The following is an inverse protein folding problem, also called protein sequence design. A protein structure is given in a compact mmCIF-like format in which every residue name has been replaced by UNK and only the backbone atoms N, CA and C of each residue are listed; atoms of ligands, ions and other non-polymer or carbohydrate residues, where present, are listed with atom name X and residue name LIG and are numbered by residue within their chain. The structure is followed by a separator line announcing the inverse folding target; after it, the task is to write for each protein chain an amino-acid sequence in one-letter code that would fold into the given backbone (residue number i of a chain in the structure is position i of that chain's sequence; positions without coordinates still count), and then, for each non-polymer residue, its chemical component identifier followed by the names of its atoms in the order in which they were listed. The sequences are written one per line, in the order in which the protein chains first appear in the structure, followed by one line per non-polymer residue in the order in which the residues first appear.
data_IF_617747515077
#
_entry.id   IF_617747515077
#
_cell.length_a   1.000
_cell.length_b   1.000
_cell.length_c   1.000
_cell.angle_alpha   90.00
_cell.angle_beta   90.00
_cell.angle_gamma   90.00
#
_symmetry.space_group_name_H-M   'P 1'
#
loop_
_entity.id
_entity.type
_entity.pdbx_description
1 polymer ?
#
# COMPACT_ATOMS: atom_id res chain seq x y z
N UNK A 1 -3.40 -36.28 14.50
CA UNK A 1 -3.97 -36.00 16.17
C UNK A 1 -3.30 -34.70 15.94
N UNK A 2 -4.29 -33.35 15.91
CA UNK A 2 -3.99 -32.19 15.70
C UNK A 2 -4.47 -32.03 17.51
N UNK A 3 -3.04 -31.42 18.05
CA UNK A 3 -3.04 -30.66 19.19
C UNK A 3 -3.34 -29.75 19.17
N UNK A 4 -4.43 -29.80 19.96
CA UNK A 4 -5.24 -28.60 20.14
C UNK A 4 -4.23 -27.66 21.33
N UNK A 5 -2.96 -26.64 20.91
CA UNK A 5 -2.49 -25.78 21.28
C UNK A 5 -2.99 -24.45 21.18
N UNK A 6 -3.27 -24.06 22.49
CA UNK A 6 -3.10 -22.76 22.31
C UNK A 6 -1.97 -21.52 21.93
N UNK A 7 -2.31 -20.35 20.95
CA UNK A 7 -1.56 -19.99 19.95
C UNK A 7 -1.06 -18.29 20.48
N UNK A 8 0.14 -18.78 21.24
CA UNK A 8 0.83 -17.44 21.96
C UNK A 8 1.33 -16.45 21.41
N UNK A 9 1.15 -15.19 21.59
CA UNK A 9 1.45 -14.28 21.31
C UNK A 9 3.34 -13.57 21.28
N UNK A 10 3.54 -12.77 20.50
CA UNK A 10 5.06 -12.88 21.18
C UNK A 10 5.14 -11.71 22.46
N UNK A 11 4.58 -11.01 22.85
CA UNK A 11 4.23 -10.55 23.80
C UNK A 11 3.95 -11.51 25.41
N UNK A 12 2.53 -12.42 24.75
CA UNK A 12 3.09 -13.82 26.45
C UNK A 12 4.46 -14.50 26.40
N UNK A 13 5.04 -14.70 24.76
CA UNK A 13 6.22 -15.64 24.99
C UNK A 13 7.76 -15.13 25.77
N UNK A 14 7.41 -13.32 25.48
CA UNK A 14 8.67 -12.37 26.47
C UNK A 14 8.30 -12.50 27.87
N UNK A 15 7.04 -12.25 28.21
CA UNK A 15 6.78 -12.81 29.89
C UNK A 15 7.07 -14.00 29.93
N UNK A 16 7.03 -15.26 29.48
CA UNK A 16 7.93 -16.34 29.66
C UNK A 16 9.04 -16.41 30.31
N UNK A 17 9.79 -15.78 28.94
CA UNK A 17 11.11 -15.44 29.06
C UNK A 17 11.87 -14.78 30.51
N UNK A 18 11.33 -13.58 30.30
CA UNK A 18 11.28 -12.49 31.65
C UNK A 18 11.15 -13.38 32.91
N UNK A 19 10.09 -14.15 33.00
CA UNK A 19 10.00 -14.86 34.63
C UNK A 19 11.24 -16.26 34.40
N UNK A 20 10.96 -16.80 32.98
CA UNK A 20 12.46 -17.74 33.05
C UNK A 20 13.83 -17.30 33.69
N UNK A 21 13.70 -15.94 33.36
CA UNK A 21 15.49 -15.50 33.64
C UNK A 21 15.26 -15.07 34.70
N UNK A 22 14.25 -13.94 35.21
CA UNK A 22 13.91 -13.98 36.93
C UNK A 22 14.48 -15.04 38.03
N UNK A 23 13.65 -16.76 37.96
CA UNK A 23 13.75 -18.04 38.24
C UNK A 23 14.81 -18.76 37.26
N UNK A 24 16.04 -18.33 37.29
CA UNK A 24 17.23 -19.07 36.64
C UNK A 24 17.85 -20.09 37.34
N UNK A 25 17.31 -20.91 38.33
CA UNK A 25 17.93 -21.69 39.30
C UNK A 25 16.38 -22.90 39.29
N UNK A 26 15.29 -22.43 39.07
CA UNK A 26 14.26 -23.36 39.43
C UNK A 26 14.22 -24.33 38.14
N UNK A 27 13.79 -25.55 38.19
CA UNK A 27 13.58 -26.88 37.44
C UNK A 27 12.82 -25.88 36.45
N UNK A 28 12.60 -26.50 35.43
CA UNK A 28 11.80 -25.81 33.70
C UNK A 28 10.89 -27.05 34.07
N UNK A 29 10.87 -27.66 34.95
CA UNK A 29 9.17 -28.30 34.80
C UNK A 29 8.60 -27.29 35.44
N UNK A 30 9.08 -27.07 36.71
CA UNK A 30 8.10 -26.46 37.39
C UNK A 30 7.51 -25.09 37.07
N UNK A 31 8.64 -24.40 36.32
CA UNK A 31 8.32 -22.98 35.42
C UNK A 31 7.57 -23.66 34.69
N UNK A 32 7.25 -24.86 33.85
CA UNK A 32 6.37 -24.89 32.69
C UNK A 32 4.78 -25.43 33.95
N UNK A 33 4.73 -25.89 34.86
CA UNK A 33 3.51 -25.97 35.39
C UNK A 33 2.88 -24.60 35.80
N UNK A 34 3.91 -24.08 36.73
CA UNK A 34 3.23 -22.71 37.42
C UNK A 34 2.57 -21.20 36.07
N UNK A 35 3.25 -21.54 34.78
CA UNK A 35 3.05 -21.05 33.55
C UNK A 35 1.66 -22.06 32.96
N UNK A 36 1.23 -22.57 33.63
CA UNK A 36 0.06 -23.70 32.45
C UNK A 36 0.88 -23.88 31.26
N UNK A 37 1.92 -23.89 30.92
CA UNK A 37 2.37 -24.53 29.33
C UNK A 37 3.25 -25.97 29.66
N UNK A 38 3.15 -26.90 28.56
CA UNK A 38 3.85 -27.88 28.30
C UNK A 38 5.24 -28.01 28.32
N UNK A 39 6.27 -28.10 29.10
CA UNK A 39 7.98 -28.15 29.66
C UNK A 39 8.18 -28.09 27.80
N UNK A 40 7.51 -28.55 26.95
CA UNK A 40 7.80 -28.85 25.71
C UNK A 40 7.70 -27.41 24.84
N UNK A 41 7.13 -26.61 24.79
CA UNK A 41 6.99 -25.38 24.92
C UNK A 41 7.42 -24.61 25.59
N UNK A 42 7.73 -24.68 26.77
CA UNK A 42 8.88 -23.42 27.68
C UNK A 42 10.58 -23.72 26.85
N UNK A 43 10.61 -25.13 26.47
CA UNK A 43 11.72 -25.20 25.85
C UNK A 43 12.14 -24.70 24.80
N UNK A 44 11.14 -24.63 23.54
CA UNK A 44 11.10 -24.35 22.18
C UNK A 44 11.40 -22.32 22.34
N UNK A 45 10.46 -21.85 23.50
CA UNK A 45 10.37 -20.56 23.70
C UNK A 45 11.68 -20.11 24.41
N UNK A 46 12.21 -20.56 24.98
CA UNK A 46 13.67 -20.36 25.55
C UNK A 46 15.08 -20.57 24.43
N UNK A 47 14.97 -21.82 24.00
CA UNK A 47 15.56 -21.87 22.90
C UNK A 47 15.70 -20.81 21.45
N UNK A 48 14.37 -20.11 21.48
CA UNK A 48 14.35 -19.01 20.52
C UNK A 48 14.07 -17.66 20.79
N UNK A 49 14.87 -17.56 21.98
CA UNK A 49 14.67 -15.94 22.67
C UNK A 49 15.25 -15.03 21.87
N UNK A 50 16.22 -15.02 20.80
CA UNK A 50 16.91 -14.06 20.62
C UNK A 50 15.62 -13.31 19.51
N UNK A 51 15.40 -14.88 18.67
CA UNK A 51 14.38 -15.18 17.26
C UNK A 51 12.96 -13.55 17.91
N UNK A 52 12.55 -14.10 18.88
CA UNK A 52 11.02 -13.76 19.61
C UNK A 52 11.19 -11.99 20.33
N UNK A 53 12.91 -11.73 20.11
CA UNK A 53 12.91 -10.63 20.49
C UNK A 53 12.95 -9.73 19.75
N UNK A 54 13.87 -10.15 18.50
CA UNK A 54 13.98 -9.16 16.75
C UNK A 54 12.28 -9.17 16.76
N UNK A 55 11.86 -10.50 16.29
CA UNK A 55 10.58 -10.63 15.86
C UNK A 55 9.00 -9.61 16.75
N UNK A 56 9.52 -9.32 17.97
CA UNK A 56 8.65 -8.43 18.87
C UNK A 56 8.81 -7.05 18.45
N UNK A 57 10.55 -6.88 18.35
CA UNK A 57 10.52 -5.33 17.84
C UNK A 57 10.16 -5.15 16.13
N UNK A 58 10.31 -6.10 15.43
CA UNK A 58 9.73 -5.98 13.93
C UNK A 58 7.80 -5.92 13.98
N UNK A 59 7.36 -6.64 14.57
CA UNK A 59 6.06 -6.86 14.41
C UNK A 59 5.17 -6.54 15.61
N UNK A 60 5.47 -6.09 16.74
CA UNK A 60 4.79 -5.80 17.46
C UNK A 60 4.35 -6.96 18.76
N UNK A 61 4.19 -6.89 20.00
CA UNK A 61 3.75 -7.79 21.06
C UNK A 61 2.40 -8.20 20.78
N UNK A 62 1.39 -8.37 20.20
CA UNK A 62 0.41 -9.15 19.88
C UNK A 62 0.11 -9.83 18.46
N UNK A 63 1.18 -9.94 17.74
CA UNK A 63 1.18 -11.12 17.05
C UNK A 63 1.21 -12.33 17.06
N UNK A 64 1.38 -13.26 16.96
CA UNK A 64 1.15 -14.78 17.52
C UNK A 64 2.67 -15.31 16.46
N UNK A 65 2.30 -14.88 15.12
CA UNK A 65 3.27 -15.36 13.93
C UNK A 65 3.75 -14.37 13.71
N UNK A 66 5.58 -14.40 13.52
CA UNK A 66 6.31 -13.36 12.93
C UNK A 66 5.93 -13.95 11.49
N UNK A 67 5.04 -13.42 10.55
CA UNK A 67 5.22 -13.64 9.37
C UNK A 67 5.31 -12.08 8.67
N UNK A 68 5.62 -12.01 7.25
CA UNK A 68 5.78 -11.00 6.76
C UNK A 68 4.31 -10.84 5.42
N UNK A 69 4.07 -9.71 5.40
CA UNK A 69 2.65 -9.64 4.20
C UNK A 69 3.40 -10.41 3.29
N UNK A 70 2.37 -10.88 1.80
CA UNK A 70 2.96 -11.35 0.72
C UNK A 70 4.04 -10.04 -0.19
N UNK A 71 3.70 -9.07 0.27
CA UNK A 71 4.07 -7.49 -0.52
C UNK A 71 5.11 -7.07 0.34
N UNK A 72 5.21 -7.11 1.67
CA UNK A 72 6.38 -6.87 2.40
C UNK A 72 7.23 -5.74 2.40
N UNK A 73 7.54 -5.72 1.40
CA UNK A 73 8.47 -4.61 0.43
C UNK A 73 7.73 -3.27 -0.22
N UNK A 74 6.72 -3.75 -0.45
CA UNK A 74 5.73 -2.54 -0.56
C UNK A 74 5.60 -1.92 0.43
N UNK A 75 4.93 -2.82 1.19
CA UNK A 75 4.40 -2.18 2.92
C UNK A 75 5.59 -1.44 3.62
N UNK A 76 6.85 -1.95 3.43
CA UNK A 76 7.57 -1.30 4.18
C UNK A 76 8.05 0.23 3.48
N UNK A 77 7.78 0.20 2.09
CA UNK A 77 8.21 1.82 1.01
C UNK A 77 6.95 2.92 2.09
N UNK A 78 5.81 1.99 1.71
CA UNK A 78 4.36 2.98 2.13
C UNK A 78 4.46 3.38 3.59
N UNK A 79 5.26 2.82 4.88
CA UNK A 79 5.29 3.33 5.73
C UNK A 79 6.19 4.80 5.95
N UNK A 80 7.88 4.01 4.79
CA UNK A 80 8.63 4.90 4.89
C UNK A 80 8.38 6.45 4.40
N UNK A 81 7.91 5.96 2.86
CA UNK A 81 6.73 7.85 2.69
C UNK A 81 5.93 7.97 3.50
N UNK A 82 5.03 7.82 4.45
CA UNK A 82 3.81 8.33 5.12
C UNK A 82 4.79 8.90 6.49
N UNK A 83 5.63 8.25 7.08
CA UNK A 83 7.03 8.44 8.15
C UNK A 83 7.80 9.74 7.51
N UNK A 84 8.05 10.00 5.98
CA UNK A 84 8.38 11.28 5.62
C UNK A 84 7.65 12.36 5.15
N UNK A 85 6.33 12.50 5.89
CA UNK A 85 6.17 13.46 5.44
C UNK A 85 5.48 13.94 6.91
N UNK A 86 6.16 15.38 6.57
CA UNK A 86 6.47 16.50 7.83
C UNK A 86 4.99 16.56 8.33
N UNK A 87 4.38 16.40 9.64
CA UNK A 87 3.03 16.39 10.28
C UNK A 87 2.41 18.04 10.83
N UNK A 88 4.04 18.63 10.70
CA UNK A 88 3.61 19.87 10.83
C UNK A 88 3.54 20.66 9.65
N UNK A 89 2.30 20.84 8.55
CA UNK A 89 2.13 22.31 7.84
C UNK A 89 0.72 21.48 7.39
N UNK A 90 -0.70 21.96 8.47
CA UNK A 90 -1.66 22.11 8.01
C UNK A 90 -0.85 23.13 6.70
N UNK A 91 -1.61 23.10 5.66
CA UNK A 91 -2.02 23.83 4.80
C UNK A 91 -2.86 25.03 5.27
N UNK A 92 -2.26 25.90 6.26
CA UNK A 92 -2.95 27.17 6.35
C UNK A 92 -3.40 27.47 5.22
N UNK A 93 -4.65 27.31 4.89
CA UNK A 93 -5.63 27.79 3.96
C UNK A 93 -5.83 29.51 4.32
N UNK A 94 -4.88 30.31 4.83
CA UNK A 94 -4.42 31.59 5.27
C UNK A 94 -5.59 32.08 3.96
N UNK A 95 -6.68 32.93 4.06
CA UNK A 95 -7.67 33.85 2.96
C UNK A 95 -6.38 34.24 2.01
N UNK A 96 -6.60 33.48 1.03
CA UNK A 96 -5.45 34.09 0.03
C UNK A 96 -6.12 35.48 -0.58
N UNK A 97 -5.51 36.65 0.24
CA UNK A 97 -6.07 37.76 -0.61
C UNK A 97 -5.95 38.03 -2.05
N UNK A 98 -6.54 37.54 -2.95
CA UNK A 98 -6.39 37.59 -4.16
C UNK A 98 -6.50 39.01 -4.62
N UNK A 99 -4.92 39.20 -4.76
CA UNK A 99 -4.61 41.05 -5.16
C UNK A 99 -5.76 41.27 -6.43
N UNK A 100 -6.77 41.60 -6.16
CA UNK A 100 -7.85 41.93 -7.29
C UNK A 100 -9.15 41.57 -7.24
N UNK A 101 -10.25 43.05 -7.07
CA UNK A 101 -12.08 42.54 -6.82
C UNK A 101 -12.13 41.35 -8.05
N UNK A 102 -12.60 41.11 -7.59
CA UNK A 102 -13.24 39.58 -8.59
C UNK A 102 -14.17 40.89 -9.80
N UNK A 103 -14.30 42.30 -9.96
CA UNK A 103 -14.64 42.45 -11.03
C UNK A 103 -13.60 42.97 -12.29
N UNK A 104 -12.29 42.41 -11.41
CA UNK A 104 -10.61 42.46 -12.01
C UNK A 104 -10.79 41.28 -12.63
N UNK A 105 -11.30 40.16 -12.16
CA UNK A 105 -11.36 38.81 -12.80
C UNK A 105 -12.26 38.62 -13.96
N UNK A 106 -13.36 39.30 -13.91
CA UNK A 106 -14.35 39.33 -14.89
C UNK A 106 -14.10 40.27 -16.03
N UNK A 107 -14.05 41.43 -15.50
CA UNK A 107 -13.67 42.63 -16.87
C UNK A 107 -12.43 41.88 -17.83
N UNK A 108 -11.65 41.06 -17.31
CA UNK A 108 -10.35 40.44 -18.30
C UNK A 108 -11.12 40.10 -19.75
N UNK A 109 -12.04 39.11 -19.60
CA UNK A 109 -12.83 38.46 -20.62
C UNK A 109 -13.86 39.37 -21.58
N UNK A 110 -14.22 40.50 -21.02
CA UNK A 110 -14.79 41.17 -21.88
C UNK A 110 -14.49 42.34 -23.21
N UNK A 111 -12.69 42.24 -23.03
CA UNK A 111 -12.51 42.39 -24.43
C UNK A 111 -11.98 41.52 -25.26
N UNK A 112 -12.05 40.51 -24.93
CA UNK A 112 -11.99 39.11 -26.14
C UNK A 112 -12.62 39.80 -27.42
N UNK A 113 -12.25 40.14 -28.55
CA UNK A 113 -12.26 39.89 -29.72
C UNK A 113 -13.08 39.02 -30.47
N UNK A 114 -14.80 38.88 -30.61
CA UNK A 114 -15.19 37.39 -30.74
C UNK A 114 -14.98 37.96 -32.11
N UNK A 115 -15.21 36.71 -33.09
CA UNK A 115 -15.05 36.70 -34.16
C UNK A 115 -16.50 36.97 -34.60
N UNK A 116 -16.39 37.71 -35.55
CA UNK A 116 -17.62 38.24 -36.26
C UNK A 116 -18.44 36.65 -36.58
N UNK A 117 -20.02 36.79 -36.56
CA UNK A 117 -20.76 35.45 -36.96
C UNK A 117 -20.37 34.93 -38.37
N UNK A 118 -19.94 34.04 -38.04
CA UNK A 118 -19.48 33.10 -39.19
C UNK A 118 -21.32 32.64 -40.17
N UNK A 119 -21.30 32.83 -40.98
CA UNK A 119 -22.57 32.28 -41.72
C UNK A 119 -22.81 30.67 -41.61
N UNK A 120 -23.48 30.51 -41.94
CA UNK A 120 -23.85 28.68 -42.31
C UNK A 120 -23.24 28.89 -43.68
N UNK A 121 -23.80 29.53 -44.46
CA UNK A 121 -23.32 29.31 -46.12
C UNK A 121 -22.02 29.16 -46.10
N UNK A 122 -20.75 30.01 -45.07
CA UNK A 122 -19.29 30.12 -45.26
C UNK A 122 -19.22 28.83 -44.48
N UNK A 123 -19.41 28.20 -43.84
CA UNK A 123 -19.09 26.88 -43.49
C UNK A 123 -19.09 25.93 -43.90
N UNK A 124 -20.85 26.24 -45.45
CA UNK A 124 -20.60 24.76 -46.18
C UNK A 124 -19.87 25.28 -46.68
N UNK A 125 -19.47 26.59 -47.28
CA UNK A 125 -18.84 26.58 -48.71
C UNK A 125 -17.28 25.67 -48.23
N UNK A 126 -16.54 25.75 -46.93
CA UNK A 126 -15.44 25.40 -46.50
C UNK A 126 -15.41 23.84 -46.19
N UNK A 127 -16.22 23.58 -46.52
CA UNK A 127 -16.84 21.61 -46.00
C UNK A 127 -16.80 20.92 -47.40
N UNK A 128 -16.96 21.70 -48.36
CA UNK A 128 -16.52 20.98 -49.62
C UNK A 128 -15.89 21.44 -50.20
N UNK A 129 -14.35 20.62 -50.12
CA UNK A 129 -13.59 20.67 -51.43
C UNK A 129 -14.30 19.40 -52.48
N UNK A 130 -14.24 19.94 -53.37
CA UNK A 130 -14.81 18.83 -54.26
C UNK A 130 -14.03 17.53 -54.33
N UNK A 131 -14.97 16.34 -54.22
CA UNK A 131 -14.63 15.10 -54.53
C UNK A 131 -12.96 15.10 -55.35
N UNK A 132 -12.32 14.06 -54.85
CA UNK A 132 -11.79 12.68 -55.34
C UNK A 132 -11.07 12.14 -54.26
N UNK A 133 -10.87 10.86 -54.19
CA UNK A 133 -11.28 9.71 -54.47
C UNK A 133 -10.79 7.99 -53.86
N UNK A 134 -11.30 6.92 -54.17
CA UNK A 134 -11.07 5.74 -53.39
C UNK A 134 -10.03 5.23 -52.47
N UNK A 135 -10.21 4.39 -51.94
CA UNK A 135 -10.45 2.96 -51.83
C UNK A 135 -10.36 2.67 -50.17
N UNK A 136 -11.08 1.97 -50.01
CA UNK A 136 -11.74 0.76 -49.53
C UNK A 136 -10.71 -0.13 -49.79
N UNK A 137 -9.79 -1.30 -48.84
CA UNK A 137 -9.96 -2.48 -48.36
C UNK A 137 -9.61 -2.96 -47.40
N UNK A 138 -10.01 -3.65 -46.18
CA UNK A 138 -9.93 -4.58 -45.16
C UNK A 138 -9.19 -5.53 -45.91
N UNK A 139 -8.07 -6.82 -45.03
CA UNK A 139 -7.81 -8.23 -44.69
C UNK A 139 -6.87 -7.96 -43.72
N UNK A 140 -7.20 -8.83 -42.87
CA UNK A 140 -7.36 -9.92 -41.84
C UNK A 140 -6.59 -11.46 -42.44
N UNK A 141 -6.06 -11.68 -41.76
CA UNK A 141 -5.70 -13.35 -41.45
C UNK A 141 -4.81 -13.72 -40.40
N UNK A 142 -5.39 -14.94 -39.81
CA UNK A 142 -4.46 -15.38 -38.69
C UNK A 142 -3.20 -16.20 -38.73
N UNK A 143 -2.68 -16.65 -37.72
CA UNK A 143 -2.02 -18.06 -36.98
C UNK A 143 -1.43 -18.88 -37.80
N UNK A 144 -0.16 -19.63 -37.41
CA UNK A 144 -0.44 -21.04 -37.52
C UNK A 144 1.19 -21.47 -36.39
N UNK A 145 0.88 -21.84 -35.48
CA UNK A 145 1.21 -22.64 -34.46
C UNK A 145 2.14 -23.75 -34.97
N UNK A 146 3.40 -23.74 -34.59
CA UNK A 146 3.82 -25.56 -34.51
C UNK A 146 5.03 -26.06 -33.97
N UNK A 147 4.32 -26.88 -32.86
CA UNK A 147 4.84 -27.55 -31.74
C UNK A 147 4.95 -28.72 -32.63
N UNK A 148 6.42 -28.78 -32.80
CA UNK A 148 6.24 -30.90 -33.05
C UNK A 148 8.13 -30.64 -32.11
N UNK A 149 8.24 -31.37 -30.98
CA UNK A 149 8.89 -32.19 -30.16
C UNK A 149 8.64 -33.16 -29.64
N UNK A 150 9.08 -34.43 -30.61
CA UNK A 150 9.02 -35.61 -30.16
C UNK A 150 10.41 -36.07 -29.42
#
# INVERSE_FOLDING_TARGET
MSRNRKPLTLGEKLRIIEEAERRNGATKASIARDLNIPESSLKTILAKKDSILLNAAKFGLNRKAAKDGKYAAMEKALVECEAALPVDDEPEFGSLELPGSFADYVGADDDVAVCSEVSLDDIIETVRPDTAGTSDEEEMDDAAEASVNS
#
